data_IF_238248412380
#
_entry.id   IF_238248412380
#
_cell.length_a   1.000
_cell.length_b   1.000
_cell.length_c   1.000
_cell.angle_alpha   90.00
_cell.angle_beta   90.00
_cell.angle_gamma   90.00
#
_symmetry.space_group_name_H-M   'P 1'
#
loop_
_entity.id
_entity.type
_entity.pdbx_description
1 polymer ?
#
# COMPACT_ATOMS: atom_id res chain seq x y z
N UNK A 1 -5.09 19.17 27.89
CA UNK A 1 -4.64 17.95 27.35
C UNK A 1 -5.21 17.54 26.56
N UNK A 2 -6.94 17.76 26.76
CA UNK A 2 -8.21 17.21 25.48
C UNK A 2 -7.83 17.78 24.39
N UNK A 3 -7.70 19.18 24.10
CA UNK A 3 -7.72 19.93 23.37
C UNK A 3 -6.22 19.31 22.18
N UNK A 4 -5.13 19.15 22.76
CA UNK A 4 -4.26 18.68 22.08
C UNK A 4 -4.55 17.57 21.50
N UNK A 5 -4.85 16.42 21.94
CA UNK A 5 -5.29 15.25 21.34
C UNK A 5 -6.22 15.01 20.02
N UNK A 6 -7.10 16.41 20.71
CA UNK A 6 -8.45 17.01 19.29
C UNK A 6 -7.34 17.42 17.59
N UNK A 7 -6.26 18.13 19.00
CA UNK A 7 -5.89 19.13 17.32
C UNK A 7 -4.91 18.25 16.55
N UNK A 8 -4.53 17.07 17.26
CA UNK A 8 -3.26 16.16 16.54
C UNK A 8 -4.13 15.33 15.36
N UNK A 9 -5.44 14.92 16.37
CA UNK A 9 -6.21 13.62 15.36
C UNK A 9 -7.13 14.53 14.34
N UNK A 10 -6.92 15.90 14.30
CA UNK A 10 -7.93 16.47 13.02
C UNK A 10 -6.80 17.28 12.07
N UNK A 11 -5.23 17.10 12.70
CA UNK A 11 -3.98 17.71 11.94
C UNK A 11 -3.83 16.29 10.95
N UNK A 12 -3.94 15.30 11.56
CA UNK A 12 -3.76 14.18 11.11
C UNK A 12 -4.59 13.34 10.04
N UNK A 13 -5.74 13.73 10.60
CA UNK A 13 -6.73 13.36 9.14
C UNK A 13 -6.70 14.33 8.42
N UNK A 14 -6.72 15.79 8.64
CA UNK A 14 -6.24 16.84 7.38
C UNK A 14 -5.02 16.26 6.84
N UNK A 15 -4.11 15.91 7.17
CA UNK A 15 -2.98 14.72 6.47
C UNK A 15 -2.80 14.25 5.58
N UNK A 16 -3.94 12.86 5.73
CA UNK A 16 -4.27 11.66 5.55
C UNK A 16 -5.26 12.60 4.04
N UNK A 17 -6.07 12.64 4.07
CA UNK A 17 -7.45 13.56 3.26
C UNK A 17 -6.73 14.64 2.58
N UNK A 18 -5.80 15.23 2.69
CA UNK A 18 -5.74 16.71 1.71
C UNK A 18 -4.00 16.60 1.58
N UNK A 19 -3.43 15.39 1.78
CA UNK A 19 -2.71 14.86 1.11
C UNK A 19 -2.59 14.14 -0.06
N UNK A 20 -1.94 12.85 -0.41
CA UNK A 20 -1.35 13.08 -1.59
C UNK A 20 -2.56 13.11 -3.02
N UNK A 21 -3.19 12.89 -2.52
CA UNK A 21 -4.55 12.51 -3.91
C UNK A 21 -5.12 13.88 -4.25
N UNK A 22 -5.06 14.67 -3.07
CA UNK A 22 -5.41 16.29 -3.65
C UNK A 22 -4.05 17.45 -4.25
N UNK A 23 -3.02 16.73 -3.87
CA UNK A 23 -1.92 17.07 -4.64
C UNK A 23 -2.28 17.17 -6.31
N UNK A 24 -2.00 15.42 -6.01
CA UNK A 24 -1.86 14.62 -7.43
C UNK A 24 -3.38 15.40 -8.39
N UNK A 25 -4.26 15.79 -7.88
CA UNK A 25 -5.77 16.66 -8.90
C UNK A 25 -5.36 18.34 -9.34
N UNK A 26 -4.09 18.47 -8.00
CA UNK A 26 -3.61 20.10 -8.22
C UNK A 26 -3.43 20.27 -9.53
N UNK A 27 -2.35 19.30 -9.27
CA UNK A 27 -0.68 18.78 -10.32
C UNK A 27 -1.24 18.67 -11.90
N UNK A 28 -2.09 17.53 -11.97
CA UNK A 28 -3.44 16.93 -12.87
C UNK A 28 -3.35 18.14 -13.65
N UNK A 29 -3.96 19.32 -12.92
CA UNK A 29 -5.15 20.43 -13.51
C UNK A 29 -4.05 21.41 -14.18
N UNK A 30 -2.79 21.54 -13.30
CA UNK A 30 -1.70 22.64 -13.68
C UNK A 30 -0.84 22.26 -14.89
N UNK A 31 -0.64 20.63 -14.80
CA UNK A 31 0.23 20.42 -16.28
C UNK A 31 -0.33 19.83 -17.39
N UNK A 32 -1.33 19.12 -17.12
CA UNK A 32 -1.97 18.44 -17.94
C UNK A 32 -3.18 18.81 -18.31
N UNK A 33 -4.30 20.32 -17.43
CA UNK A 33 -5.21 20.56 -17.84
C UNK A 33 -6.69 19.42 -17.17
N UNK A 34 -7.19 19.89 -17.99
CA UNK A 34 -8.77 18.38 -18.08
C UNK A 34 -8.51 16.91 -17.97
N UNK A 35 -7.84 17.21 -19.30
CA UNK A 35 -7.17 15.79 -19.53
C UNK A 35 -6.25 15.24 -18.44
N UNK A 36 -5.58 15.87 -17.87
CA UNK A 36 -4.83 15.18 -16.54
C UNK A 36 -5.90 14.57 -15.65
N UNK A 37 -6.75 15.66 -15.72
CA UNK A 37 -7.87 15.19 -14.18
C UNK A 37 -8.70 14.15 -14.53
N UNK A 38 -9.40 14.37 -15.93
CA UNK A 38 -10.25 13.26 -16.65
C UNK A 38 -9.27 11.42 -16.54
N UNK A 39 -8.28 11.22 -17.07
CA UNK A 39 -7.15 10.37 -16.73
C UNK A 39 -7.31 9.97 -15.69
N UNK A 40 -7.01 10.96 -14.33
CA UNK A 40 -6.96 10.34 -13.52
C UNK A 40 -8.45 9.73 -12.91
N UNK A 41 -9.09 10.89 -12.87
CA UNK A 41 -10.52 9.73 -12.71
C UNK A 41 -11.00 8.24 -13.50
N UNK A 42 -10.46 8.43 -14.10
CA UNK A 42 -11.02 7.27 -14.61
C UNK A 42 -10.67 5.88 -14.31
N UNK A 43 -8.79 5.83 -13.86
CA UNK A 43 -8.03 5.13 -13.17
C UNK A 43 -8.80 4.77 -11.84
N UNK A 44 -9.98 5.31 -11.32
CA UNK A 44 -10.36 5.23 -10.11
C UNK A 44 -11.34 4.50 -10.58
N UNK A 45 -12.32 4.06 -11.43
CA UNK A 45 -13.18 3.60 -12.04
C UNK A 45 -12.87 2.22 -13.21
N UNK A 46 -11.34 2.22 -13.58
CA UNK A 46 -11.63 1.29 -13.90
C UNK A 46 -11.13 -0.26 -12.92
N UNK A 47 -12.31 -1.23 -13.42
CA UNK A 47 -12.77 -2.17 -12.57
C UNK A 47 -12.35 -3.58 -13.56
N UNK A 48 -12.40 -3.16 -14.40
CA UNK A 48 -12.42 -4.89 -15.94
C UNK A 48 -11.11 -4.96 -16.07
N UNK A 49 -10.52 -5.56 -14.90
CA UNK A 49 -8.92 -6.11 -14.82
C UNK A 49 -8.74 -7.70 -14.56
N UNK A 50 -9.81 -8.42 -14.55
CA UNK A 50 -9.94 -9.60 -14.65
C UNK A 50 -9.82 -10.52 -13.32
N UNK A 51 -10.55 -11.23 -13.23
CA UNK A 51 -10.78 -11.95 -11.49
C UNK A 51 -10.01 -12.49 -10.81
N UNK A 52 -8.86 -12.95 -11.52
CA UNK A 52 -7.13 -13.17 -11.03
C UNK A 52 -6.71 -12.16 -9.98
N UNK A 53 -6.63 -10.91 -10.81
CA UNK A 53 -6.39 -10.00 -9.55
C UNK A 53 -6.93 -9.48 -8.38
N UNK A 54 -8.77 -9.46 -8.43
CA UNK A 54 -8.91 -9.50 -6.95
C UNK A 54 -8.64 -10.35 -6.53
N UNK A 55 -8.84 -11.17 -6.60
CA UNK A 55 -8.18 -13.10 -5.80
C UNK A 55 -6.77 -12.74 -4.95
N UNK A 56 -5.39 -11.86 -6.24
CA UNK A 56 -4.06 -11.68 -5.48
C UNK A 56 -4.25 -10.66 -4.50
N UNK A 57 -5.34 -9.94 -4.53
CA UNK A 57 -5.35 -7.91 -4.39
C UNK A 57 -6.11 -8.58 -2.84
N UNK A 58 -6.84 -9.22 -2.59
CA UNK A 58 -8.05 -9.78 -1.49
C UNK A 58 -7.02 -10.78 -0.47
N UNK A 59 -6.56 -11.92 -0.94
CA UNK A 59 -6.28 -13.20 -0.42
C UNK A 59 -4.86 -13.33 -0.36
N UNK A 60 -4.21 -12.05 -1.76
CA UNK A 60 -2.43 -12.47 -1.05
C UNK A 60 -1.85 -11.66 0.05
N UNK A 61 -2.22 -11.17 0.67
CA UNK A 61 -1.71 -10.30 1.65
C UNK A 61 -2.18 -10.92 2.95
N UNK A 62 -2.92 -11.61 3.58
CA UNK A 62 -3.14 -12.46 4.64
C UNK A 62 -2.70 -13.42 4.31
N UNK A 63 -2.41 -14.16 3.33
CA UNK A 63 -2.19 -15.47 2.75
C UNK A 63 -0.26 -15.29 2.94
N UNK A 64 0.23 -14.78 2.20
CA UNK A 64 1.91 -14.58 2.83
C UNK A 64 2.11 -14.04 4.32
N UNK A 65 1.39 -13.37 4.97
CA UNK A 65 1.73 -13.39 6.21
C UNK A 65 1.17 -14.34 7.02
N UNK A 66 0.49 -15.19 6.64
CA UNK A 66 0.29 -16.33 7.53
C UNK A 66 1.33 -17.31 7.32
N UNK A 67 1.35 -17.69 6.18
CA UNK A 67 2.82 -18.79 5.71
C UNK A 67 4.23 -18.03 6.19
N UNK A 68 4.43 -16.48 6.39
CA UNK A 68 5.38 -16.12 7.30
C UNK A 68 5.79 -16.44 8.58
N UNK A 69 4.38 -16.27 9.11
CA UNK A 69 4.27 -15.97 10.41
C UNK A 69 4.05 -17.42 11.09
N UNK A 70 3.60 -18.67 10.49
CA UNK A 70 3.58 -20.03 10.86
C UNK A 70 5.25 -20.48 10.84
N UNK A 71 5.80 -20.03 10.40
CA UNK A 71 7.28 -20.31 10.09
C UNK A 71 8.32 -19.58 10.81
N UNK A 72 7.80 -18.62 11.55
CA UNK A 72 8.66 -18.27 13.30
C UNK A 72 8.77 -18.84 14.13
N UNK A 73 10.11 -19.20 14.47
CA UNK A 73 10.23 -19.73 15.88
C UNK A 73 9.02 -19.36 16.86
N UNK A 74 7.96 -20.52 17.33
CA UNK A 74 7.23 -20.01 18.57
C UNK A 74 5.73 -19.80 18.17
N UNK A 75 5.94 -19.17 16.77
CA UNK A 75 4.40 -18.39 16.20
C UNK A 75 3.05 -19.85 16.69
N UNK A 76 3.59 -20.89 15.89
CA UNK A 76 2.82 -21.89 15.42
C UNK A 76 1.76 -21.90 16.93
N UNK A 77 2.90 -22.64 17.86
CA UNK A 77 2.54 -22.81 19.12
C UNK A 77 2.19 -22.08 20.25
N UNK A 78 1.84 -20.82 19.52
CA UNK A 78 1.35 -19.56 20.18
C UNK A 78 -0.22 -19.39 19.70
N UNK A 79 -0.42 -20.21 18.72
CA UNK A 79 -1.97 -20.56 18.35
C UNK A 79 -3.12 -19.96 19.54
N UNK A 80 -3.83 -18.98 18.98
CA UNK A 80 -5.09 -18.85 20.43
C UNK A 80 -6.25 -18.79 19.60
N UNK A 81 -6.92 -18.40 18.79
CA UNK A 81 -7.85 -18.41 18.04
C UNK A 81 -8.54 -18.14 16.94
N UNK A 82 -9.70 -18.29 15.93
CA UNK A 82 -10.06 -17.81 15.12
C UNK A 82 -10.68 -16.05 15.23
N UNK A 83 -11.03 -15.97 16.15
CA UNK A 83 -12.01 -14.49 16.56
C UNK A 83 -10.84 -13.34 16.14
N UNK A 84 -10.21 -12.75 16.12
CA UNK A 84 -9.87 -12.00 15.14
C UNK A 84 -10.02 -12.12 13.58
N UNK A 85 -10.10 -12.98 12.72
CA UNK A 85 -10.59 -13.15 11.70
C UNK A 85 -12.56 -13.24 11.84
N UNK A 86 -12.62 -12.17 12.74
CA UNK A 86 -14.84 -12.15 12.79
C UNK A 86 -14.66 -11.71 11.46
N UNK A 87 -15.68 -12.50 10.37
CA UNK A 87 -16.42 -11.89 9.38
C UNK A 87 -17.14 -10.88 9.21
N UNK A 88 -17.84 -10.50 10.04
CA UNK A 88 -19.00 -9.62 10.29
C UNK A 88 -18.07 -8.41 10.53
N UNK A 89 -16.90 -8.73 11.75
CA UNK A 89 -16.06 -7.19 11.63
C UNK A 89 -15.19 -6.72 10.55
N UNK A 90 -14.40 -8.04 9.48
CA UNK A 90 -14.02 -7.67 8.28
C UNK A 90 -14.63 -7.21 7.39
N UNK A 91 -16.26 -7.95 7.51
CA UNK A 91 -16.82 -6.92 6.54
C UNK A 91 -17.00 -5.59 6.79
N UNK A 92 -17.43 -4.92 7.99
CA UNK A 92 -17.82 -3.66 8.41
C UNK A 92 -16.40 -2.60 8.27
N UNK A 93 -14.95 -3.35 8.98
CA UNK A 93 -14.28 -2.65 8.55
C UNK A 93 -13.51 -2.43 7.36
N UNK A 94 -13.77 -3.43 6.42
CA UNK A 94 -13.01 -3.11 5.16
C UNK A 94 -13.47 -1.89 4.28
N UNK A 95 -15.08 -1.33 4.25
CA UNK A 95 -15.58 -0.32 3.53
C UNK A 95 -15.16 0.82 3.84
N UNK A 96 -15.21 1.07 5.74
CA UNK A 96 -14.75 1.85 6.40
C UNK A 96 -13.05 2.43 6.67
N UNK A 97 -12.29 1.76 6.57
CA UNK A 97 -11.26 1.84 5.99
C UNK A 97 -10.49 2.02 4.63
N UNK A 98 -11.40 1.43 3.87
CA UNK A 98 -11.48 1.87 2.21
C UNK A 98 -11.19 3.59 2.43
N UNK A 99 -12.38 4.03 2.87
CA UNK A 99 -13.08 5.11 2.57
C UNK A 99 -12.38 6.17 3.72
N UNK A 100 -12.32 5.74 4.72
CA UNK A 100 -11.83 6.72 6.04
C UNK A 100 -10.19 6.85 6.37
N UNK A 101 -9.67 5.14 6.04
CA UNK A 101 -8.61 4.92 6.55
C UNK A 101 -7.09 5.24 5.71
N UNK A 102 -7.29 6.09 4.92
CA UNK A 102 -6.30 6.81 3.82
C UNK A 102 -6.05 6.02 2.46
N UNK A 103 -6.74 4.32 2.46
CA UNK A 103 -6.22 4.04 0.79
C UNK A 103 -6.75 5.26 -0.48
N UNK A 104 -7.85 5.33 -0.48
CA UNK A 104 -9.05 6.18 -1.39
C UNK A 104 -8.20 7.62 -1.31
N UNK A 105 -7.39 8.21 -0.20
CA UNK A 105 -6.77 9.30 -0.55
C UNK A 105 -5.48 9.63 -0.70
N UNK A 106 -4.70 8.13 -0.57
CA UNK A 106 -3.15 8.19 -0.63
C UNK A 106 -2.84 7.75 -2.30
N UNK A 107 -3.50 7.07 -2.76
CA UNK A 107 -3.03 6.24 -3.80
C UNK A 107 -3.69 6.71 -5.01
N UNK A 108 -4.35 7.70 -5.35
CA UNK A 108 -4.45 9.12 -6.29
C UNK A 108 -3.15 9.55 -6.17
N UNK A 109 -2.59 9.55 -5.48
CA UNK A 109 -1.17 10.29 -5.43
C UNK A 109 -0.22 9.54 -5.47
N UNK A 110 -0.12 8.91 -4.86
CA UNK A 110 0.90 8.00 -5.21
C UNK A 110 1.05 7.13 -6.75
N UNK A 111 0.10 6.13 -6.73
CA UNK A 111 -0.02 5.08 -7.98
C UNK A 111 -0.93 6.09 -8.92
N UNK A 112 -1.45 6.97 -8.75
CA UNK A 112 -2.58 7.78 -10.00
C UNK A 112 -1.12 8.57 -10.30
N UNK A 113 -0.67 9.29 -10.09
CA UNK A 113 -0.06 10.65 -10.36
C UNK A 113 1.73 10.13 -10.20
N UNK A 114 2.43 10.41 -9.08
CA UNK A 114 3.87 10.05 -9.01
C UNK A 114 4.32 9.04 -9.59
N UNK A 115 3.84 7.79 -9.51
CA UNK A 115 4.07 6.43 -10.16
C UNK A 115 4.57 6.40 -11.49
N UNK A 116 3.50 6.90 -12.54
CA UNK A 116 3.47 7.01 -13.92
C UNK A 116 4.75 8.34 -14.50
N UNK A 117 5.48 8.66 -13.74
CA UNK A 117 5.96 9.65 -13.85
C UNK A 117 7.61 9.39 -13.73
N UNK A 118 7.67 8.78 -12.71
CA UNK A 118 8.65 8.01 -11.82
C UNK A 118 9.43 7.09 -12.78
N UNK A 119 8.41 6.19 -13.28
CA UNK A 119 8.53 5.47 -14.06
C UNK A 119 9.01 5.89 -15.56
N UNK A 120 8.49 6.88 -15.95
CA UNK A 120 8.86 7.07 -17.13
C UNK A 120 9.78 7.81 -17.00
N UNK A 121 10.57 8.50 -16.43
CA UNK A 121 11.48 9.00 -16.08
C UNK A 121 13.30 8.76 -15.67
N UNK A 122 12.59 7.60 -14.48
CA UNK A 122 13.75 6.82 -14.60
C UNK A 122 13.96 5.24 -14.75
N UNK A 123 12.94 5.04 -15.31
CA UNK A 123 12.20 3.47 -15.73
C UNK A 123 11.57 2.85 -14.13
N UNK A 124 11.24 1.66 -14.65
CA UNK A 124 10.04 1.08 -13.36
C UNK A 124 10.98 0.60 -12.33
N UNK A 125 11.55 0.00 -12.19
CA UNK A 125 12.31 -0.73 -10.99
C UNK A 125 13.11 0.84 -10.34
N UNK A 126 14.15 1.32 -10.40
CA UNK A 126 14.18 2.69 -10.02
C UNK A 126 13.09 4.02 -9.78
N UNK A 127 12.32 3.86 -10.11
CA UNK A 127 11.41 4.90 -10.06
C UNK A 127 10.19 4.56 -9.07
N UNK A 128 10.34 2.97 -8.81
CA UNK A 128 9.55 2.43 -7.83
C UNK A 128 9.93 2.52 -6.75
N UNK A 129 11.22 2.62 -6.17
CA UNK A 129 12.10 2.27 -5.44
C UNK A 129 12.21 3.78 -4.56
N UNK A 130 12.36 4.97 -5.54
CA UNK A 130 12.26 6.40 -4.59
C UNK A 130 10.67 6.58 -4.90
N UNK A 131 9.90 5.98 -5.47
CA UNK A 131 8.41 6.16 -4.98
C UNK A 131 8.16 5.82 -3.54
N UNK A 132 8.54 4.21 -3.10
CA UNK A 132 8.93 3.78 -1.89
C UNK A 132 9.64 4.42 -0.79
N UNK A 133 10.75 5.21 -1.15
CA UNK A 133 11.21 5.76 -0.28
C UNK A 133 10.62 7.39 0.77
N UNK A 134 10.06 7.78 -0.48
CA UNK A 134 8.87 8.77 -0.41
C UNK A 134 7.48 8.59 0.46
N UNK A 135 7.22 7.51 -0.16
CA UNK A 135 6.18 7.30 0.62
C UNK A 135 6.04 6.68 2.06
N UNK A 136 7.40 6.04 2.38
CA UNK A 136 7.76 5.24 3.89
C UNK A 136 8.16 6.83 4.61
N UNK A 137 9.06 7.72 3.96
CA UNK A 137 9.01 8.92 4.49
C UNK A 137 8.28 9.65 5.04
N UNK A 138 6.93 9.75 4.19
CA UNK A 138 5.24 10.36 4.32
C UNK A 138 4.58 10.00 5.70
N UNK A 139 5.00 8.64 6.04
CA UNK A 139 4.74 8.11 6.94
C UNK A 139 5.32 8.16 8.65
N UNK A 140 6.33 8.55 8.09
CA UNK A 140 7.39 8.48 9.29
C UNK A 140 6.92 9.27 10.78
N UNK A 141 6.61 10.74 10.61
CA UNK A 141 5.24 11.49 11.42
C UNK A 141 4.38 11.02 12.28
N UNK A 142 4.10 10.00 11.76
CA UNK A 142 2.83 9.06 12.64
C UNK A 142 3.40 8.04 13.15
N UNK A 143 4.69 7.99 13.67
CA UNK A 143 4.98 7.18 15.03
C UNK A 143 5.38 7.90 16.34
N UNK A 144 4.92 9.30 16.23
CA UNK A 144 4.73 10.08 17.04
C UNK A 144 3.32 10.27 17.29
N UNK A 145 2.35 9.75 16.99
CA UNK A 145 0.75 9.79 16.54
C UNK A 145 0.06 8.97 17.84
N UNK A 146 -0.23 8.38 18.73
CA UNK A 146 -1.03 7.68 19.63
C UNK A 146 -1.54 6.63 18.56
N UNK A 147 -2.36 7.00 17.73
CA UNK A 147 -3.48 6.29 16.95
C UNK A 147 -2.42 5.23 16.12
N UNK A 148 -1.12 5.62 15.70
CA UNK A 148 -0.59 4.67 15.07
C UNK A 148 -0.20 3.34 15.69
N UNK A 149 0.08 3.61 17.18
CA UNK A 149 0.28 2.24 18.22
C UNK A 149 1.64 1.67 17.84
N UNK A 150 2.14 1.96 17.18
CA UNK A 150 3.51 1.81 16.92
C UNK A 150 4.81 2.94 17.78
N UNK A 151 5.46 2.50 18.88
CA UNK A 151 6.23 3.24 18.87
C UNK A 151 7.83 4.39 18.59
N UNK A 152 7.98 5.32 18.44
CA UNK A 152 8.30 5.96 17.71
C UNK A 152 9.90 5.85 17.80
N UNK A 153 10.39 4.34 17.90
CA UNK A 153 11.90 3.70 17.85
C UNK A 153 12.73 3.89 16.84
N UNK A 154 13.83 4.07 17.27
CA UNK A 154 14.95 3.77 15.80
C UNK A 154 14.47 2.79 15.20
N UNK A 155 14.39 1.37 15.88
CA UNK A 155 14.33 -0.03 15.07
C UNK A 155 13.10 0.24 14.51
N UNK A 156 12.10 0.58 14.68
CA UNK A 156 10.54 0.32 14.94
C UNK A 156 10.86 0.98 13.19
N UNK A 157 11.13 2.03 12.70
CA UNK A 157 11.17 3.05 11.87
C UNK A 157 12.47 2.52 10.61
N UNK A 158 13.29 1.74 10.89
CA UNK A 158 14.48 0.94 10.33
C UNK A 158 13.82 -0.16 9.56
N UNK A 159 12.86 -0.59 10.78
CA UNK A 159 11.96 -2.21 9.92
C UNK A 159 10.75 -1.63 8.96
N UNK A 160 9.91 -0.44 9.07
CA UNK A 160 9.11 -0.04 8.69
C UNK A 160 9.44 0.56 7.11
N UNK A 161 10.63 1.41 7.20
CA UNK A 161 11.25 1.94 5.65
C UNK A 161 10.99 0.73 4.74
N UNK A 162 12.30 -0.48 4.84
CA UNK A 162 12.06 -1.06 3.67
C UNK A 162 11.05 -2.05 3.58
N UNK A 163 10.15 -2.35 4.71
CA UNK A 163 8.93 -3.09 4.37
C UNK A 163 8.27 -2.33 3.63
N UNK A 164 8.08 -1.09 3.95
CA UNK A 164 7.01 0.25 2.65
C UNK A 164 7.75 -0.03 1.34
N UNK A 165 8.89 -0.39 1.15
CA UNK A 165 9.66 -0.28 -0.33
C UNK A 165 9.10 -1.62 -1.10
N UNK A 166 8.99 -2.45 -0.03
CA UNK A 166 9.13 -4.00 -0.63
C UNK A 166 7.39 -3.51 -0.74
N UNK A 167 6.25 -3.22 -0.03
CA UNK A 167 5.21 -2.92 -0.36
C UNK A 167 5.53 -2.25 -1.27
N UNK A 168 6.13 -1.20 -1.80
CA UNK A 168 5.70 -0.60 -3.18
C UNK A 168 5.64 -1.01 -4.61
N UNK A 169 7.09 -2.25 -4.21
CA UNK A 169 7.66 -2.81 -5.56
C UNK A 169 6.35 -3.91 -5.29
N UNK A 170 5.29 -4.50 -5.03
CA UNK A 170 4.66 -5.11 -5.03
C UNK A 170 3.13 -4.66 -5.83
N UNK A 171 3.21 -3.29 -5.34
CA UNK A 171 1.75 -2.64 -5.25
C UNK A 171 2.16 -1.94 -6.64
N UNK A 172 3.56 -1.30 -7.12
CA UNK A 172 4.03 -1.57 -8.83
C UNK A 172 3.51 -2.55 -9.75
N UNK A 173 4.57 -3.66 -9.10
CA UNK A 173 3.70 -4.66 -9.97
C UNK A 173 2.13 -5.32 -10.20
N UNK A 174 1.50 -4.89 -9.49
CA UNK A 174 -0.13 -5.31 -9.74
C UNK A 174 -0.31 -3.67 -10.20
N UNK A 175 -0.36 -2.65 -10.33
CA UNK A 175 -0.52 -1.29 -10.79
C UNK A 175 0.00 -1.60 -12.35
N UNK A 176 1.21 -2.06 -12.78
CA UNK A 176 1.39 -2.21 -14.06
C UNK A 176 0.79 -3.12 -14.76
N UNK A 177 -0.02 -4.20 -14.42
CA UNK A 177 -0.52 -5.21 -14.71
C UNK A 177 -2.42 -5.26 -14.58
N UNK A 178 -2.64 -4.22 -14.02
CA UNK A 178 -3.79 -3.89 -13.95
C UNK A 178 -4.52 -2.48 -14.65
N UNK A 179 -3.71 -2.15 -15.86
CA UNK A 179 -4.33 -1.30 -16.84
C UNK A 179 -3.97 0.15 -16.00
N UNK A 180 -2.93 0.35 -14.62
CA UNK A 180 -3.31 1.22 -14.21
C UNK A 180 -4.18 1.76 -13.38
N UNK A 181 -4.77 0.69 -12.89
CA UNK A 181 -6.30 1.01 -11.96
C UNK A 181 -5.92 1.25 -10.57
N UNK A 182 -6.42 2.09 -9.89
CA UNK A 182 -6.62 2.57 -9.04
C UNK A 182 -7.55 2.03 -8.13
N UNK A 183 -8.40 1.56 -8.20
CA UNK A 183 -9.38 0.89 -7.63
C UNK A 183 -8.71 -0.51 -7.09
N UNK A 184 -8.00 -1.08 -8.01
CA UNK A 184 -7.48 -2.48 -7.80
C UNK A 184 -6.28 -1.86 -6.42
N UNK A 185 -5.23 -1.02 -6.66
CA UNK A 185 -4.18 -0.47 -6.05
C UNK A 185 -5.26 0.17 -4.62
N UNK A 186 -6.27 0.54 -4.81
CA UNK A 186 -7.26 1.19 -3.16
C UNK A 186 -7.26 -0.16 -2.73
N UNK A 187 -8.05 -1.39 -3.14
CA UNK A 187 -8.54 -2.50 -2.58
C UNK A 187 -7.49 -3.29 -1.95
N UNK A 188 -6.00 -3.13 -2.78
CA UNK A 188 -4.66 -3.95 -2.25
C UNK A 188 -4.38 -3.52 -0.95
N UNK A 189 -4.90 -2.27 -1.11
CA UNK A 189 -4.33 -0.84 0.45
C UNK A 189 -4.77 -1.37 1.37
N UNK A 190 -6.40 -1.55 1.07
CA UNK A 190 -7.12 -1.73 2.24
C UNK A 190 -7.13 -3.26 2.82
N UNK A 191 -6.90 -4.06 2.23
CA UNK A 191 -6.17 -5.62 2.16
C UNK A 191 -5.30 -5.66 3.50
N UNK A 192 -4.45 -4.93 3.13
CA UNK A 192 -3.44 -4.75 3.65
C UNK A 192 -3.72 -4.54 5.45
N UNK A 193 -4.61 -3.06 5.82
CA UNK A 193 -4.77 -2.36 6.43
C UNK A 193 -5.66 -3.05 6.68
N UNK A 194 -6.70 -3.70 6.25
CA UNK A 194 -7.90 -4.45 7.44
C UNK A 194 -7.39 -6.01 7.69
N UNK A 195 -6.73 -7.00 6.56
CA UNK A 195 -6.88 -8.26 6.57
C UNK A 195 -5.32 -8.89 7.27
N UNK A 196 -3.82 -8.25 7.70
CA UNK A 196 -2.94 -8.44 7.91
C UNK A 196 -2.86 -8.49 9.22
N UNK A 197 -3.12 -7.06 10.18
CA UNK A 197 -3.10 -7.13 11.54
C UNK A 197 -3.99 -8.29 11.86
N UNK A 198 -5.44 -8.58 11.72
CA UNK A 198 -5.89 -10.09 12.41
C UNK A 198 -5.20 -10.63 12.14
N UNK A 199 -4.54 -11.62 10.98
CA UNK A 199 -3.55 -12.44 10.75
C UNK A 199 -2.47 -12.73 12.04
N UNK A 200 -1.70 -11.75 12.13
CA UNK A 200 -1.18 -11.20 13.06
C UNK A 200 -1.12 -11.50 14.70
N UNK A 201 -2.51 -11.53 14.98
CA UNK A 201 -3.52 -11.84 16.24
C UNK A 201 -3.62 -12.94 16.54
N UNK A 202 -3.90 -14.00 15.52
CA UNK A 202 -3.82 -15.39 16.02
C UNK A 202 -2.77 -15.92 16.22
N UNK A 203 -1.53 -15.34 16.37
CA UNK A 203 -0.17 -16.21 16.59
C UNK A 203 1.02 -14.84 17.41
N UNK A 204 0.08 -14.89 18.77
CA UNK A 204 0.93 -13.88 19.64
C UNK A 204 1.73 -14.08 20.32
N UNK A 205 2.85 -14.92 19.43
CA UNK A 205 4.45 -15.34 19.86
C UNK A 205 5.21 -13.94 20.02
N UNK A 206 6.11 -13.44 20.95
CA UNK A 206 6.99 -12.01 20.86
C UNK A 206 7.51 -11.71 19.07
N UNK A 207 8.32 -12.96 18.70
CA UNK A 207 8.87 -12.42 17.39
C UNK A 207 7.94 -12.38 16.26
N UNK A 208 6.31 -12.63 16.41
CA UNK A 208 5.28 -12.18 15.72
C UNK A 208 4.85 -10.13 16.09
N UNK A 209 4.50 -10.45 17.23
CA UNK A 209 3.88 -9.37 17.79
C UNK A 209 5.00 -7.75 18.21
N UNK A 210 6.27 -8.66 18.29
CA UNK A 210 7.28 -7.54 18.60
C UNK A 210 7.27 -6.35 17.39
N UNK A 211 7.75 -4.97 17.96
CA UNK A 211 7.99 -4.07 16.94
C UNK A 211 6.74 -3.68 15.91
N UNK A 212 5.63 -4.03 16.47
CA UNK A 212 4.23 -3.64 16.11
C UNK A 212 3.85 -4.48 14.60
N UNK A 213 4.21 -6.21 14.40
CA UNK A 213 4.36 -6.99 13.70
C UNK A 213 4.89 -6.49 12.62
N UNK A 214 5.90 -5.89 12.20
CA UNK A 214 7.63 -5.57 11.35
C UNK A 214 8.11 -6.33 10.62
N UNK A 215 8.13 -7.88 11.74
CA UNK A 215 9.15 -8.46 11.54
C UNK A 215 8.48 -9.44 10.49
N UNK A 216 7.06 -10.00 10.55
CA UNK A 216 6.31 -11.40 9.45
C UNK A 216 5.98 -9.78 8.24
N UNK A 217 5.82 -8.95 8.40
CA UNK A 217 5.88 -8.10 7.23
C UNK A 217 6.97 -7.70 6.25
N UNK A 218 7.97 -7.52 6.92
CA UNK A 218 8.94 -7.43 6.83
C UNK A 218 9.76 -8.57 5.53
N UNK A 219 9.62 -9.49 5.92
CA UNK A 219 10.01 -10.82 5.01
C UNK A 219 9.59 -11.08 4.64
N UNK A 220 7.76 -11.47 4.70
CA UNK A 220 6.78 -11.42 3.30
C UNK A 220 6.77 -10.75 2.08
N UNK A 221 6.82 -9.55 2.69
CA UNK A 221 7.25 -8.30 1.61
C UNK A 221 8.22 -8.44 0.73
N UNK A 222 9.49 -8.55 1.95
CA UNK A 222 10.40 -8.85 1.48
C UNK A 222 10.69 -9.68 0.17
N UNK A 223 10.28 -11.34 0.95
CA UNK A 223 10.51 -12.28 -0.15
C UNK A 223 9.62 -12.37 -1.46
N UNK A 224 8.10 -11.67 -1.13
CA UNK A 224 7.54 -11.07 -2.20
C UNK A 224 8.33 -10.39 -3.16
N UNK A 225 8.21 -9.46 -3.37
CA UNK A 225 9.40 -8.36 -3.43
C UNK A 225 10.51 -8.88 -4.95
N UNK A 226 11.01 -9.79 -3.73
CA UNK A 226 12.60 -10.15 -4.64
C UNK A 226 11.69 -11.05 -5.86
N UNK A 227 10.95 -11.89 -5.05
CA UNK A 227 10.49 -12.82 -6.53
C UNK A 227 9.72 -12.10 -7.47
N UNK A 228 8.82 -11.36 -7.20
CA UNK A 228 8.56 -9.99 -8.61
C UNK A 228 9.30 -9.35 -9.18
N UNK A 229 10.72 -8.59 -8.88
CA UNK A 229 12.09 -8.29 -9.22
C UNK A 229 12.33 -9.51 -10.12
N UNK A 230 12.62 -10.50 -9.45
CA UNK A 230 13.68 -11.46 -9.95
C UNK A 230 12.82 -12.40 -11.46
N UNK A 231 11.79 -12.48 -11.13
CA UNK A 231 10.72 -13.01 -12.37
C UNK A 231 10.33 -11.94 -13.89
N UNK A 232 10.54 -10.75 -13.13
CA UNK A 232 10.17 -9.43 -14.02
C UNK A 232 11.46 -8.93 -14.55
N UNK A 233 12.54 -9.42 -14.05
CA UNK A 233 13.90 -9.02 -13.96
C UNK A 233 14.04 -7.42 -13.85
N UNK A 234 13.38 -6.74 -12.68
CA UNK A 234 12.91 -5.26 -12.66
C UNK A 234 11.99 -4.21 -13.64
N UNK A 235 11.14 -5.29 -14.52
CA UNK A 235 10.37 -4.97 -15.18
C UNK A 235 9.30 -4.30 -14.73
N UNK A 236 8.62 -5.45 -13.64
CA UNK A 236 7.28 -5.14 -13.10
C UNK A 236 5.82 -5.01 -14.00
N UNK A 237 6.13 -5.08 -14.96
CA UNK A 237 4.92 -5.51 -15.38
C UNK A 237 4.72 -3.88 -16.52
N UNK A 238 5.91 -3.16 -16.60
CA UNK A 238 5.46 -1.61 -16.78
C UNK A 238 5.48 -2.10 -18.31
N UNK A 239 5.90 -2.98 -19.47
CA UNK A 239 5.37 -2.81 -20.61
C UNK A 239 3.97 -2.99 -20.89
N UNK A 240 3.38 -3.98 -19.86
CA UNK A 240 1.86 -4.10 -20.15
C UNK A 240 0.93 -2.83 -19.75
N UNK A 241 1.56 -1.94 -18.81
CA UNK A 241 1.01 -0.55 -18.21
C UNK A 241 1.49 0.53 -19.88
N UNK A 242 2.48 0.39 -20.44
CA UNK A 242 2.94 1.20 -21.50
C UNK A 242 1.71 1.03 -22.74
N UNK A 243 1.39 -0.19 -22.98
CA UNK A 243 0.92 -0.43 -23.89
C UNK A 243 -1.16 0.30 -23.57
N UNK A 244 -1.51 0.04 -22.91
CA UNK A 244 -2.64 -0.03 -22.52
C UNK A 244 -3.01 1.71 -21.62
N UNK A 245 -1.71 2.64 -21.43
CA UNK A 245 -2.44 3.69 -20.75
C UNK A 245 -2.37 4.61 -21.61
N UNK A 246 -3.94 5.48 -21.63
CA UNK A 246 -4.21 6.32 -22.61
C UNK A 246 -3.69 7.95 -23.13
N UNK A 247 -2.59 8.19 -22.01
CA UNK A 247 -1.96 9.01 -21.84
C UNK A 247 -0.80 9.37 -22.92
N UNK A 248 -1.22 10.17 -23.95
CA UNK A 248 -0.47 10.33 -25.68
C UNK A 248 1.36 10.73 -24.99
N UNK A 249 1.80 11.43 -23.90
CA UNK A 249 3.44 11.23 -23.54
C UNK A 249 3.86 9.87 -22.86
N UNK A 250 2.50 8.91 -23.47
CA UNK A 250 3.37 7.73 -22.55
C UNK A 250 3.40 6.50 -24.12
N UNK A 251 3.03 7.05 -25.00
CA UNK A 251 3.02 6.72 -26.80
C UNK A 251 4.71 6.44 -26.91
N UNK A 252 4.70 5.32 -27.51
CA UNK A 252 6.20 4.75 -28.21
C UNK A 252 6.58 5.41 -28.82
N UNK A 253 7.72 6.63 -28.70
CA UNK A 253 8.43 6.88 -29.66
C UNK A 253 9.02 6.05 -30.78
#
# INVERSE_FOLDING_TARGET
MVFWKEAVFFVSAAWVFLGPTLAAFIMAGVTEERAGIRRLLHRYVLWRVGLRWYLVILIGPPVIILLVTIVLPGALASFQTLAPLDPLLLLVSFPLVLIFGGPLFEEGGWRGFALPRLQRLHGPFVGTLILGILWACWHLPLFWITVWGTPPTILNMVLYIPSVIFMTIVFTWVFNNTKGSLLVAILLHTSFDVLVGPVGQLFPAPVVTSYGGAVPMLIGLGVTALLVVALTRGRLGYRNYRQRDPDPAMAPT
#
